data_IF_994469962649
#
_entry.id   IF_994469962649
#
_cell.length_a   1.000
_cell.length_b   1.000
_cell.length_c   1.000
_cell.angle_alpha   90.00
_cell.angle_beta   90.00
_cell.angle_gamma   90.00
#
_symmetry.space_group_name_H-M   'P 1'
#
loop_
_entity.id
_entity.type
_entity.pdbx_description
1 polymer ?
#
# COMPACT_ATOMS: atom_id res chain seq x y z
N UNK A 1 14.70 68.16 39.59
CA UNK A 1 14.35 67.17 40.54
C UNK A 1 15.78 66.64 41.14
N UNK A 2 16.47 66.12 41.83
CA UNK A 2 17.69 65.49 41.53
C UNK A 2 17.27 63.73 41.83
N UNK A 3 16.16 63.66 42.13
CA UNK A 3 15.70 62.43 41.92
C UNK A 3 14.88 62.22 40.92
N UNK A 4 15.00 62.94 39.51
CA UNK A 4 14.18 62.62 38.19
C UNK A 4 15.19 62.83 37.29
N UNK A 5 16.52 62.44 37.55
CA UNK A 5 18.02 63.09 36.16
C UNK A 5 17.63 61.15 35.79
N UNK A 6 18.47 61.09 34.02
CA UNK A 6 18.24 59.72 33.73
C UNK A 6 19.62 58.90 34.24
N UNK A 7 18.72 57.97 34.07
CA UNK A 7 20.29 57.01 35.21
C UNK A 7 19.82 55.50 34.98
N UNK A 8 20.87 54.55 34.85
CA UNK A 8 20.38 53.25 34.24
C UNK A 8 20.43 53.09 35.77
N UNK A 9 19.29 51.98 36.55
CA UNK A 9 19.13 51.17 37.42
C UNK A 9 17.59 50.01 36.81
N UNK A 10 18.21 49.00 37.31
CA UNK A 10 17.47 47.44 36.89
C UNK A 10 17.66 46.71 38.02
N UNK A 11 18.43 46.93 39.27
CA UNK A 11 18.51 46.00 40.37
C UNK A 11 19.37 44.71 39.93
N UNK A 12 20.46 44.93 38.82
CA UNK A 12 21.25 43.83 38.26
C UNK A 12 22.43 44.47 38.22
N UNK A 13 23.87 44.42 37.52
CA UNK A 13 24.85 44.67 37.64
C UNK A 13 24.78 45.68 36.47
N UNK A 14 25.83 46.88 36.69
CA UNK A 14 25.71 48.49 35.34
C UNK A 14 26.48 47.70 34.35
N UNK A 15 27.42 47.09 34.69
CA UNK A 15 28.38 46.74 33.82
C UNK A 15 27.97 46.11 32.22
N UNK A 16 27.24 46.13 31.83
CA UNK A 16 26.55 46.07 30.56
C UNK A 16 25.73 46.93 29.83
N UNK A 17 25.35 46.37 28.36
CA UNK A 17 24.93 47.72 27.50
C UNK A 17 22.93 47.06 27.95
N UNK A 18 23.12 48.39 27.80
CA UNK A 18 21.50 48.87 28.15
C UNK A 18 20.94 49.76 27.03
N UNK A 19 19.54 49.26 26.76
CA UNK A 19 18.99 49.62 25.45
C UNK A 19 17.12 49.86 26.14
N UNK A 20 16.65 51.06 25.33
CA UNK A 20 15.10 51.24 25.75
C UNK A 20 14.73 51.99 24.39
N UNK A 21 13.83 51.46 23.92
CA UNK A 21 12.72 52.58 22.98
C UNK A 21 11.46 52.82 23.63
N UNK A 22 11.44 53.94 22.86
CA UNK A 22 10.52 54.94 23.26
C UNK A 22 9.60 55.39 22.46
N UNK A 23 8.54 55.49 22.54
CA UNK A 23 7.45 55.49 21.05
C UNK A 23 6.82 56.96 21.49
N UNK A 24 6.43 58.01 20.16
CA UNK A 24 5.61 58.62 19.88
C UNK A 24 4.05 58.28 20.14
N UNK A 25 3.51 59.13 20.93
CA UNK A 25 2.09 59.18 21.08
C UNK A 25 1.49 58.94 19.85
N UNK A 26 2.22 59.96 19.01
CA UNK A 26 1.80 60.01 17.51
C UNK A 26 3.31 59.98 16.12
N UNK A 27 3.10 59.28 15.20
CA UNK A 27 4.17 59.89 14.58
C UNK A 27 4.43 60.84 14.37
N UNK A 28 5.76 60.95 13.88
CA UNK A 28 6.41 62.59 13.54
C UNK A 28 6.50 62.31 12.19
N UNK A 29 5.94 63.28 11.19
CA UNK A 29 6.33 63.51 9.75
C UNK A 29 7.65 63.47 9.66
N UNK A 30 8.68 62.54 8.44
CA UNK A 30 10.03 62.34 8.31
C UNK A 30 10.00 63.52 7.41
N UNK A 31 11.35 64.34 7.11
CA UNK A 31 11.43 65.19 6.43
C UNK A 31 12.97 65.98 6.95
N UNK A 32 13.92 66.67 5.32
CA UNK A 32 14.90 67.11 5.60
C UNK A 32 15.21 68.00 6.55
N UNK A 33 13.96 68.41 6.72
CA UNK A 33 14.22 69.93 7.94
C UNK A 33 14.16 69.74 8.86
N UNK A 34 13.84 68.68 8.99
CA UNK A 34 13.34 67.92 10.67
C UNK A 34 14.15 67.70 11.87
N UNK A 35 14.43 68.57 12.98
CA UNK A 35 15.12 68.81 13.47
C UNK A 35 14.67 68.13 15.20
N UNK A 36 15.50 67.00 15.33
CA UNK A 36 14.81 66.12 16.56
C UNK A 36 16.15 66.52 17.74
N UNK A 37 15.58 67.17 18.86
CA UNK A 37 16.69 67.57 20.05
C UNK A 37 15.95 66.93 21.24
N UNK A 38 17.14 66.31 21.28
CA UNK A 38 16.73 65.51 22.71
C UNK A 38 17.82 66.11 23.58
N UNK A 39 17.44 66.42 24.83
CA UNK A 39 18.13 66.85 26.03
C UNK A 39 17.90 65.94 27.05
N UNK A 40 18.94 65.27 27.46
CA UNK A 40 19.28 64.07 28.55
C UNK A 40 19.54 64.92 30.39
N UNK A 41 19.03 65.13 30.99
CA UNK A 41 19.84 65.59 32.00
C UNK A 41 20.13 64.61 33.21
N UNK A 42 21.26 64.44 33.11
CA UNK A 42 21.77 62.78 34.58
C UNK A 42 22.31 63.65 35.45
N UNK A 43 21.35 64.05 36.29
CA UNK A 43 21.25 64.83 38.28
C UNK A 43 21.19 63.61 39.03
N UNK A 44 21.70 62.12 38.77
CA UNK A 44 21.60 61.50 39.72
C UNK A 44 22.45 61.38 40.80
N UNK A 45 21.93 61.06 41.65
CA UNK A 45 22.40 61.22 43.33
C UNK A 45 23.87 60.28 43.00
N UNK A 46 23.57 58.67 42.31
CA UNK A 46 24.65 57.94 42.38
C UNK A 46 25.15 57.99 41.17
N UNK A 47 26.72 58.63 41.29
CA UNK A 47 27.25 58.37 40.22
C UNK A 47 28.03 58.01 39.22
N UNK A 48 27.88 56.19 40.04
CA UNK A 48 28.15 55.04 38.64
C UNK A 48 27.12 55.05 37.98
N UNK A 49 25.88 55.06 37.95
CA UNK A 49 24.92 55.00 37.17
C UNK A 49 24.35 55.65 35.87
N UNK A 50 25.33 57.25 36.08
CA UNK A 50 24.83 58.16 34.95
C UNK A 50 25.58 57.65 33.68
N UNK A 51 25.10 58.08 32.60
CA UNK A 51 24.95 57.40 31.05
C UNK A 51 26.43 57.83 30.35
N UNK A 52 27.05 57.34 30.28
CA UNK A 52 28.38 58.13 29.44
C UNK A 52 28.84 57.90 28.44
N UNK A 53 28.82 56.75 27.55
CA UNK A 53 28.46 56.76 26.04
C UNK A 53 26.95 56.38 25.99
N UNK A 54 26.56 56.86 25.06
CA UNK A 54 24.75 56.30 24.37
C UNK A 54 24.70 56.80 22.73
N UNK A 55 23.88 56.11 22.13
CA UNK A 55 23.91 55.73 20.60
C UNK A 55 22.10 56.35 20.84
N UNK A 56 21.96 57.05 19.55
CA UNK A 56 20.56 57.31 19.42
C UNK A 56 20.00 56.92 18.41
N UNK A 57 18.96 56.44 17.90
CA UNK A 57 18.37 55.76 16.29
C UNK A 57 17.14 55.51 15.91
N UNK A 58 17.00 56.35 15.29
CA UNK A 58 15.33 56.18 14.79
C UNK A 58 14.98 55.62 14.24
N UNK A 59 13.32 54.83 13.74
CA UNK A 59 13.02 53.99 12.92
C UNK A 59 11.52 54.16 12.85
N UNK A 60 11.18 53.95 11.20
CA UNK A 60 9.81 54.29 10.97
C UNK A 60 9.14 53.01 11.17
N UNK A 61 9.33 52.13 12.04
CA UNK A 61 8.28 50.81 12.19
C UNK A 61 7.41 51.31 13.04
N UNK A 62 6.18 50.54 12.47
CA UNK A 62 5.30 50.82 13.92
C UNK A 62 5.08 50.16 15.28
N UNK A 63 5.48 48.83 15.54
CA UNK A 63 5.90 49.08 16.65
C UNK A 63 7.31 48.37 17.16
N UNK A 64 8.62 49.16 17.48
CA UNK A 64 9.54 48.77 17.62
C UNK A 64 9.69 47.86 18.56
N UNK A 65 9.87 46.64 18.65
CA UNK A 65 10.98 46.12 20.32
C UNK A 65 12.09 45.88 20.26
N UNK A 66 12.55 46.01 21.56
CA UNK A 66 13.76 45.44 22.22
C UNK A 66 14.54 44.18 21.76
N UNK A 67 15.34 43.71 21.22
CA UNK A 67 15.73 42.72 20.64
C UNK A 67 15.64 42.27 19.09
N UNK A 68 15.01 43.08 18.08
CA UNK A 68 13.70 42.63 17.00
C UNK A 68 15.19 42.10 15.67
N UNK A 69 14.56 41.29 15.11
CA UNK A 69 15.75 40.52 14.42
C UNK A 69 16.36 41.55 13.47
N UNK A 70 15.92 42.76 13.16
CA UNK A 70 16.85 43.68 12.29
C UNK A 70 17.87 44.31 13.04
N UNK A 71 18.00 44.03 14.31
CA UNK A 71 19.04 44.94 14.99
C UNK A 71 20.26 43.04 14.97
N UNK A 72 19.50 42.26 15.18
CA UNK A 72 20.41 41.34 14.38
C UNK A 72 21.17 40.84 13.43
N UNK A 73 20.01 41.49 12.21
CA UNK A 73 20.62 41.52 10.92
C UNK A 73 21.32 42.84 10.87
N UNK A 74 21.26 43.75 11.19
CA UNK A 74 22.22 44.99 11.32
C UNK A 74 23.92 44.42 11.81
N UNK A 75 24.12 44.22 13.12
CA UNK A 75 24.57 43.65 13.58
C UNK A 75 25.80 42.40 12.48
N UNK A 76 25.17 41.35 12.13
CA UNK A 76 25.41 40.63 11.17
C UNK A 76 25.67 41.37 10.17
N UNK A 77 25.22 42.38 9.54
CA UNK A 77 25.45 42.73 8.25
C UNK A 77 27.02 43.29 8.43
N UNK A 78 27.30 44.52 9.59
CA UNK A 78 28.53 45.39 10.19
C UNK A 78 29.58 44.20 10.40
N UNK A 79 29.14 42.42 10.74
CA UNK A 79 30.85 41.83 10.20
C UNK A 79 30.80 41.60 8.91
N UNK A 80 32.30 41.78 8.54
CA UNK A 80 32.77 41.21 7.50
C UNK A 80 32.66 39.93 6.82
N UNK A 81 31.89 39.82 5.40
CA UNK A 81 31.19 38.86 4.87
C UNK A 81 32.07 37.16 5.08
N UNK A 82 33.30 37.51 5.03
CA UNK A 82 34.23 36.00 5.60
C UNK A 82 34.30 36.17 6.70
N UNK A 83 33.73 36.87 7.59
CA UNK A 83 34.25 36.30 9.12
C UNK A 83 32.62 36.26 9.80
N UNK A 84 31.47 36.16 8.99
CA UNK A 84 30.05 35.55 9.82
C UNK A 84 30.29 34.56 10.11
N UNK A 85 29.35 33.87 11.19
CA UNK A 85 29.18 33.01 11.73
C UNK A 85 28.00 31.98 10.90
N UNK A 86 27.89 31.10 10.86
CA UNK A 86 26.97 30.36 10.30
C UNK A 86 25.52 31.18 10.41
N UNK A 87 25.12 31.53 12.14
CA UNK A 87 23.78 31.68 11.77
C UNK A 87 23.48 33.29 11.60
N UNK A 88 24.71 34.03 11.67
CA UNK A 88 24.80 35.49 10.86
C UNK A 88 24.46 35.21 9.29
N UNK A 89 24.87 34.29 8.79
CA UNK A 89 25.00 33.86 7.33
C UNK A 89 23.64 34.00 7.25
N UNK A 90 23.06 33.14 7.93
CA UNK A 90 21.82 32.38 7.52
C UNK A 90 20.75 33.46 7.99
N UNK A 91 21.14 34.35 8.82
CA UNK A 91 19.82 35.46 9.41
C UNK A 91 20.48 36.13 7.69
N UNK A 92 21.13 36.51 7.40
CA UNK A 92 20.95 37.44 6.28
C UNK A 92 20.82 36.89 4.97
N UNK A 93 20.79 35.83 4.59
CA UNK A 93 20.32 35.20 3.17
C UNK A 93 18.85 34.97 3.11
N UNK A 94 18.21 34.59 5.03
CA UNK A 94 16.88 34.90 4.92
C UNK A 94 15.95 36.05 4.58
N UNK A 95 17.14 37.10 5.22
CA UNK A 95 16.50 38.43 5.31
C UNK A 95 16.64 38.99 3.82
N UNK A 96 17.49 38.62 2.82
CA UNK A 96 17.81 38.92 1.46
C UNK A 96 16.73 38.32 0.78
N UNK A 97 16.39 36.80 0.78
CA UNK A 97 15.54 35.94 0.41
C UNK A 97 14.06 36.62 0.42
N UNK A 98 14.00 37.15 1.52
CA UNK A 98 12.31 37.84 2.40
C UNK A 98 12.23 39.12 0.86
N UNK A 99 13.04 39.62 0.98
CA UNK A 99 13.18 41.43 0.20
C UNK A 99 12.94 40.80 -1.26
N UNK A 100 14.25 39.64 -1.67
CA UNK A 100 13.84 39.65 -3.12
C UNK A 100 12.41 39.36 -3.56
N UNK A 101 11.68 40.09 -4.74
CA UNK A 101 10.47 39.83 -5.49
C UNK A 101 10.31 38.79 -5.95
N UNK A 102 11.41 38.26 -6.56
CA UNK A 102 11.63 37.21 -8.14
C UNK A 102 11.60 35.95 -7.10
N UNK A 103 12.59 36.05 -6.08
CA UNK A 103 12.46 34.69 -4.82
C UNK A 103 11.60 34.22 -4.04
N UNK A 104 10.59 35.24 -4.44
CA UNK A 104 9.27 35.10 -3.52
C UNK A 104 7.94 34.44 -4.54
N UNK A 105 8.20 34.74 -5.78
CA UNK A 105 7.75 34.51 -6.69
C UNK A 105 7.74 32.62 -7.01
N UNK A 106 8.70 32.63 -7.13
CA UNK A 106 9.45 31.58 -7.54
C UNK A 106 9.06 30.26 -6.28
N UNK A 107 9.27 30.78 -5.15
CA UNK A 107 8.79 30.01 -3.72
C UNK A 107 7.83 29.64 -3.93
N UNK A 108 6.51 30.60 -4.25
CA UNK A 108 5.19 30.45 -4.51
C UNK A 108 4.66 29.45 -5.71
N UNK A 109 5.35 29.73 -7.01
CA UNK A 109 5.53 28.55 -7.94
C UNK A 109 5.65 27.33 -7.55
N UNK A 110 7.16 27.51 -6.53
CA UNK A 110 7.52 25.85 -6.45
C UNK A 110 6.41 24.87 -4.94
N UNK A 111 5.85 26.28 -4.26
CA UNK A 111 4.60 25.26 -3.62
C UNK A 111 3.35 25.07 -4.13
N UNK A 112 2.72 26.30 -5.15
CA UNK A 112 1.38 25.35 -5.96
C UNK A 112 2.06 24.59 -6.65
N UNK A 113 3.47 24.08 -7.31
CA UNK A 113 4.15 22.70 -8.26
C UNK A 113 4.05 21.71 -7.37
N UNK A 114 4.41 21.81 -5.88
CA UNK A 114 4.61 20.78 -5.19
C UNK A 114 3.01 20.26 -4.80
N UNK A 115 1.97 21.11 -4.41
CA UNK A 115 0.75 20.80 -4.38
C UNK A 115 0.20 20.16 -5.17
N UNK A 116 0.15 20.99 -6.38
CA UNK A 116 -0.14 20.17 -7.58
C UNK A 116 0.15 18.05 -7.72
N UNK A 117 1.75 18.28 -7.77
CA UNK A 117 2.50 16.90 -7.87
C UNK A 117 1.48 16.02 -6.69
N UNK A 118 1.38 16.27 -5.42
CA UNK A 118 1.49 15.36 -4.61
C UNK A 118 -0.31 15.58 -4.55
N UNK A 119 -1.05 16.08 -4.83
CA UNK A 119 -2.73 15.97 -5.17
C UNK A 119 -2.28 14.74 -6.44
N UNK A 120 -1.64 15.00 -7.75
CA UNK A 120 -1.37 14.13 -8.81
C UNK A 120 -1.31 12.43 -7.96
N UNK A 121 0.05 12.62 -6.81
CA UNK A 121 -0.02 11.46 -6.32
C UNK A 121 -0.57 10.38 -5.42
N UNK A 122 -1.73 11.65 -4.64
CA UNK A 122 -2.42 11.23 -3.62
C UNK A 122 -3.32 10.31 -4.77
N UNK A 123 -3.59 10.91 -5.80
CA UNK A 123 -4.65 10.83 -6.56
C UNK A 123 -4.76 8.93 -7.53
N UNK A 124 -3.69 8.63 -7.42
CA UNK A 124 -2.93 7.24 -7.68
C UNK A 124 -3.38 6.04 -6.52
N UNK A 125 -4.71 5.45 -7.00
CA UNK A 125 -4.65 4.43 -6.44
C UNK A 125 -3.47 3.62 -5.56
N UNK A 126 -3.32 3.35 -4.89
CA UNK A 126 -2.00 2.86 -3.98
C UNK A 126 -2.09 1.31 -3.54
N UNK A 127 -1.57 -0.09 -4.33
CA UNK A 127 -1.78 -1.33 -3.55
C UNK A 127 -0.98 -1.82 -3.23
N UNK A 128 -0.51 -2.27 -2.16
CA UNK A 128 0.11 -2.81 -1.13
C UNK A 128 0.72 -4.26 -2.44
N UNK A 129 1.97 -4.27 -2.64
CA UNK A 129 2.92 -5.00 -3.58
C UNK A 129 4.02 -6.19 -2.52
N UNK A 130 3.85 -7.21 -2.75
CA UNK A 130 4.70 -8.26 -2.31
C UNK A 130 5.97 -7.91 -2.92
N UNK A 131 7.57 -7.71 -2.37
CA UNK A 131 8.48 -8.06 -2.91
C UNK A 131 9.74 -8.63 -2.33
N UNK A 132 9.91 -9.38 -3.04
CA UNK A 132 11.37 -10.26 -2.19
C UNK A 132 12.15 -9.27 -1.65
N UNK A 133 12.60 -10.23 -0.57
CA UNK A 133 13.77 -9.24 0.60
C UNK A 133 15.12 -9.41 0.11
N UNK A 134 15.87 -8.90 -0.09
CA UNK A 134 17.06 -8.65 -0.68
C UNK A 134 18.19 -9.84 -0.15
N UNK A 135 17.78 -10.13 1.00
CA UNK A 135 18.07 -11.77 2.47
C UNK A 135 17.27 -12.55 2.32
N UNK A 136 17.38 -13.57 1.96
CA UNK A 136 16.80 -14.78 2.40
C UNK A 136 16.59 -15.35 3.80
N UNK A 137 15.37 -15.61 4.13
CA UNK A 137 15.34 -15.77 5.70
C UNK A 137 15.60 -17.18 5.68
N UNK A 138 16.89 -17.46 6.58
CA UNK A 138 16.59 -18.98 7.14
C UNK A 138 15.83 -19.99 7.56
N UNK A 139 15.31 -20.80 7.12
CA UNK A 139 14.46 -21.35 7.97
C UNK A 139 14.62 -23.05 8.37
N UNK A 140 14.19 -23.16 9.29
CA UNK A 140 14.40 -24.46 10.14
C UNK A 140 13.43 -25.59 9.86
N UNK A 141 13.52 -27.23 9.75
CA UNK A 141 12.88 -28.16 9.99
C UNK A 141 12.21 -28.06 11.27
N UNK A 142 10.64 -28.10 11.85
CA UNK A 142 10.68 -27.59 13.34
C UNK A 142 9.93 -29.21 13.73
N UNK A 143 10.09 -29.40 15.63
CA UNK A 143 10.00 -30.54 15.73
C UNK A 143 8.85 -30.79 15.72
N UNK A 144 8.13 -31.98 15.41
CA UNK A 144 6.51 -32.30 15.13
C UNK A 144 5.72 -30.75 14.86
N UNK A 145 6.32 -30.05 13.94
CA UNK A 145 5.64 -28.59 13.58
C UNK A 145 5.28 -27.38 14.34
N UNK A 146 6.12 -27.66 15.72
CA UNK A 146 5.85 -26.96 16.73
C UNK A 146 6.71 -25.51 16.79
N UNK A 147 5.81 -24.60 16.34
CA UNK A 147 6.80 -23.07 15.32
C UNK A 147 7.48 -22.76 16.50
N UNK A 148 7.50 -22.72 17.73
CA UNK A 148 8.64 -22.60 18.60
C UNK A 148 10.10 -23.47 18.78
N UNK A 149 10.08 -24.60 17.95
CA UNK A 149 10.80 -25.60 18.46
C UNK A 149 11.84 -25.80 16.82
N UNK A 150 12.30 -24.78 16.66
CA UNK A 150 13.25 -25.04 15.31
C UNK A 150 14.63 -26.39 15.50
N UNK A 151 14.33 -27.55 14.41
CA UNK A 151 16.10 -28.34 14.77
C UNK A 151 16.98 -27.52 13.97
N UNK A 152 17.70 -28.11 13.88
CA UNK A 152 19.11 -28.18 13.52
C UNK A 152 19.09 -28.16 11.79
N UNK A 153 18.06 -29.12 11.20
CA UNK A 153 17.97 -28.80 9.66
C UNK A 153 17.12 -27.86 8.87
N UNK A 154 18.46 -27.04 8.36
CA UNK A 154 18.36 -25.80 7.24
C UNK A 154 17.09 -26.33 6.37
N UNK A 155 16.04 -25.93 5.80
CA UNK A 155 15.11 -26.06 4.87
C UNK A 155 15.26 -24.99 3.93
N UNK A 156 16.04 -25.29 2.59
CA UNK A 156 15.90 -24.68 1.12
C UNK A 156 14.81 -24.59 0.49
N UNK A 157 14.78 -23.92 -0.66
CA UNK A 157 13.75 -23.60 -1.69
C UNK A 157 13.92 -25.21 -2.58
N UNK A 158 13.28 -26.25 -2.52
CA UNK A 158 13.37 -27.31 -3.54
C UNK A 158 12.28 -28.29 -3.77
N UNK A 159 11.97 -28.93 -4.36
CA UNK A 159 11.20 -30.06 -4.90
C UNK A 159 10.72 -31.50 -3.84
N UNK A 160 9.42 -32.14 -3.62
CA UNK A 160 9.83 -33.62 -3.35
C UNK A 160 10.94 -34.71 -4.40
N UNK A 161 11.18 -35.02 -3.25
CA UNK A 161 12.07 -36.25 -3.86
C UNK A 161 11.73 -37.05 -5.16
N UNK A 162 10.41 -37.17 -4.28
CA UNK A 162 9.95 -38.51 -5.42
C UNK A 162 9.32 -37.78 -6.83
N UNK A 163 9.47 -36.45 -6.52
CA UNK A 163 9.33 -35.61 -8.11
C UNK A 163 10.04 -35.54 -8.65
N UNK A 164 9.87 -34.77 -10.08
CA UNK A 164 11.29 -34.31 -10.72
C UNK A 164 11.90 -33.09 -10.03
N UNK A 165 13.11 -33.57 -10.04
CA UNK A 165 13.94 -31.96 -9.55
C UNK A 165 13.70 -30.46 -10.45
N UNK A 166 13.53 -29.59 -9.34
CA UNK A 166 13.58 -28.49 -9.73
C UNK A 166 14.20 -27.55 -10.97
N UNK A 167 15.63 -28.94 -11.12
CA UNK A 167 16.51 -27.86 -12.22
C UNK A 167 17.08 -26.59 -11.69
N UNK A 168 16.99 -26.07 -10.82
CA UNK A 168 17.53 -25.10 -10.10
C UNK A 168 18.09 -25.06 -9.15
N UNK A 169 19.80 -23.99 -8.73
CA UNK A 169 20.39 -23.92 -7.21
C UNK A 169 18.89 -23.47 -6.10
N UNK A 170 19.34 -24.23 -5.02
CA UNK A 170 18.66 -23.90 -4.05
C UNK A 170 18.50 -22.25 -4.10
N UNK A 171 19.72 -21.99 -3.82
CA UNK A 171 20.10 -20.29 -3.80
C UNK A 171 19.51 -19.08 -4.64
N UNK A 172 19.05 -19.82 -6.37
CA UNK A 172 18.80 -18.73 -7.03
C UNK A 172 17.01 -19.03 -7.35
N UNK A 173 16.53 -20.26 -6.87
CA UNK A 173 15.03 -21.25 -6.98
C UNK A 173 14.51 -20.12 -6.19
N UNK A 174 13.77 -19.53 -6.90
CA UNK A 174 12.37 -18.60 -7.08
C UNK A 174 10.95 -18.96 -6.91
N UNK A 175 9.81 -18.56 -6.75
CA UNK A 175 8.83 -18.73 -7.14
C UNK A 175 7.83 -18.80 -8.66
N UNK A 176 9.17 -17.98 -9.43
CA UNK A 176 8.74 -18.37 -10.62
C UNK A 176 9.08 -19.32 -11.52
N UNK A 177 10.71 -19.97 -10.89
CA UNK A 177 11.12 -21.51 -10.88
C UNK A 177 9.97 -22.46 -10.60
N UNK A 178 9.28 -22.59 -9.23
CA UNK A 178 8.41 -23.50 -8.97
C UNK A 178 6.84 -23.20 -9.76
N UNK A 179 6.79 -22.02 -10.42
CA UNK A 179 5.75 -22.34 -11.44
C UNK A 179 5.90 -22.54 -12.31
N UNK A 180 6.77 -22.45 -13.25
CA UNK A 180 7.31 -23.19 -14.71
C UNK A 180 7.34 -24.55 -14.35
N UNK A 181 8.11 -25.25 -12.82
CA UNK A 181 8.05 -26.80 -12.99
C UNK A 181 6.61 -27.45 -12.24
N UNK A 182 6.06 -27.00 -12.31
CA UNK A 182 4.75 -27.01 -11.78
C UNK A 182 3.71 -27.25 -12.84
N UNK A 183 3.87 -26.55 -14.00
CA UNK A 183 3.00 -27.00 -15.69
C UNK A 183 4.26 -27.46 -16.44
N UNK A 184 5.52 -27.91 -15.92
CA UNK A 184 6.49 -28.69 -17.11
C UNK A 184 5.97 -29.94 -17.28
N UNK A 185 6.40 -29.94 -18.33
CA UNK A 185 6.28 -31.44 -19.26
C UNK A 185 6.44 -32.93 -18.62
N UNK A 186 7.83 -32.93 -17.70
CA UNK A 186 8.00 -33.88 -16.85
C UNK A 186 7.37 -34.37 -15.84
N UNK A 187 6.36 -33.04 -15.44
CA UNK A 187 5.55 -33.12 -14.23
C UNK A 187 4.26 -33.35 -14.34
N UNK A 188 4.34 -35.12 -13.71
CA UNK A 188 3.04 -36.15 -14.31
C UNK A 188 1.69 -36.02 -13.82
N UNK A 189 1.38 -34.94 -12.25
CA UNK A 189 0.56 -34.29 -11.88
C UNK A 189 -0.22 -33.14 -12.07
N UNK A 190 0.11 -32.39 -12.30
CA UNK A 190 -0.36 -30.87 -12.61
C UNK A 190 -1.74 -31.42 -13.66
N UNK A 191 -1.55 -31.74 -14.85
CA UNK A 191 -2.21 -32.01 -16.26
C UNK A 191 -3.31 -32.71 -15.61
N UNK A 192 -3.14 -34.24 -14.57
CA UNK A 192 -4.30 -35.46 -14.48
C UNK A 192 -5.21 -34.44 -13.24
N UNK A 193 -4.67 -33.80 -12.37
CA UNK A 193 -4.87 -33.33 -11.47
C UNK A 193 -6.28 -32.04 -12.18
N UNK A 194 -5.70 -31.29 -12.81
CA UNK A 194 -6.19 -30.07 -13.25
C UNK A 194 -7.53 -30.83 -14.06
N UNK A 195 -7.10 -31.85 -14.80
CA UNK A 195 -8.16 -32.89 -15.79
C UNK A 195 -9.36 -32.80 -14.91
N UNK A 196 -9.11 -34.01 -14.11
CA UNK A 196 -10.00 -34.83 -13.26
C UNK A 196 -10.65 -33.72 -12.48
N UNK A 197 -10.39 -32.29 -12.01
CA UNK A 197 -10.94 -31.20 -11.38
C UNK A 197 -12.25 -30.67 -11.94
N UNK A 198 -11.65 -30.47 -13.56
CA UNK A 198 -12.60 -30.19 -14.47
C UNK A 198 -13.39 -31.16 -14.54
N UNK A 199 -13.39 -31.74 -15.46
CA UNK A 199 -14.30 -33.55 -15.01
C UNK A 199 -15.06 -33.66 -14.02
N UNK A 200 -14.75 -33.58 -12.84
CA UNK A 200 -15.62 -33.19 -12.03
C UNK A 200 -16.29 -32.05 -11.35
N UNK A 201 -16.08 -30.83 -12.28
CA UNK A 201 -17.26 -30.02 -12.51
C UNK A 201 -18.28 -30.09 -13.07
N UNK A 202 -17.82 -30.94 -14.02
CA UNK A 202 -19.50 -31.16 -15.24
C UNK A 202 -20.28 -32.51 -14.47
N UNK A 203 -19.55 -33.86 -13.96
CA UNK A 203 -20.10 -34.84 -14.02
C UNK A 203 -20.22 -34.46 -12.53
N UNK A 204 -19.86 -33.99 -11.42
CA UNK A 204 -20.04 -34.23 -10.22
C UNK A 204 -19.52 -34.97 -9.22
N UNK A 205 -18.29 -35.80 -9.66
CA UNK A 205 -17.54 -36.41 -9.08
C UNK A 205 -16.26 -37.01 -10.10
N UNK A 206 -15.19 -36.74 -9.92
CA UNK A 206 -13.93 -37.33 -10.60
C UNK A 206 -13.69 -38.42 -11.54
N UNK A 207 -12.98 -38.21 -12.17
CA UNK A 207 -12.31 -39.51 -12.57
C UNK A 207 -11.65 -40.45 -11.27
N UNK A 208 -10.83 -39.72 -10.48
CA UNK A 208 -10.43 -40.46 -9.40
C UNK A 208 -11.25 -39.25 -8.54
N UNK A 209 -11.78 -40.21 -7.42
CA UNK A 209 -13.06 -39.01 -6.54
C UNK A 209 -12.08 -38.96 -5.59
N UNK A 210 -10.90 -38.93 -5.08
CA UNK A 210 -10.49 -38.09 -4.22
C UNK A 210 -9.30 -36.91 -4.52
N UNK A 211 -10.02 -36.05 -5.64
CA UNK A 211 -9.60 -34.95 -6.24
C UNK A 211 -8.11 -34.50 -5.20
N UNK A 212 -8.12 -34.37 -4.06
CA UNK A 212 -6.81 -33.72 -3.35
C UNK A 212 -6.10 -35.00 -3.00
N UNK A 213 -6.62 -36.35 -3.29
CA UNK A 213 -5.36 -37.77 -3.02
C UNK A 213 -5.40 -37.66 -3.80
N UNK A 214 -4.10 -37.72 -5.19
CA UNK A 214 -3.66 -38.50 -6.10
C UNK A 214 -2.47 -39.75 -5.92
N UNK A 215 -1.58 -39.90 -4.74
CA UNK A 215 -0.84 -40.51 -3.80
C UNK A 215 -1.45 -42.12 -4.01
N UNK A 216 -0.71 -42.94 -3.23
CA UNK A 216 -1.02 -44.30 -2.86
C UNK A 216 -2.22 -44.33 -1.96
N UNK A 217 -2.95 -43.38 -1.21
CA UNK A 217 -4.11 -43.73 -0.31
C UNK A 217 -5.11 -42.82 -1.33
N UNK A 218 -5.04 -42.39 -2.43
CA UNK A 218 -6.02 -41.85 -3.60
C UNK A 218 -7.13 -43.40 -3.70
N UNK A 219 -7.66 -43.04 -4.67
CA UNK A 219 -8.39 -44.10 -5.24
C UNK A 219 -7.78 -44.45 -6.86
N UNK A 220 -8.02 -45.60 -7.31
CA UNK A 220 -7.20 -46.01 -8.83
C UNK A 220 -8.66 -45.73 -9.55
N UNK A 221 -8.64 -44.89 -10.59
CA UNK A 221 -9.65 -44.50 -11.48
C UNK A 221 -10.29 -45.76 -12.38
N UNK A 222 -11.11 -45.84 -12.37
CA UNK A 222 -11.19 -47.02 -13.51
C UNK A 222 -11.39 -46.79 -14.70
N UNK A 223 -11.82 -45.43 -15.21
CA UNK A 223 -10.83 -44.98 -16.49
C UNK A 223 -9.91 -44.50 -16.41
N UNK A 224 -8.52 -44.70 -15.94
CA UNK A 224 -7.30 -44.21 -16.06
C UNK A 224 -6.93 -43.77 -17.68
N UNK A 225 -6.92 -44.36 -18.27
CA UNK A 225 -6.83 -44.43 -20.12
C UNK A 225 -7.63 -43.11 -20.11
N UNK A 226 -8.81 -42.62 -19.60
CA UNK A 226 -9.70 -41.32 -19.82
C UNK A 226 -9.01 -40.41 -19.53
N UNK A 227 -8.71 -40.39 -18.30
CA UNK A 227 -7.45 -39.75 -17.71
C UNK A 227 -6.19 -38.95 -17.93
N UNK A 228 -5.54 -39.81 -18.41
CA UNK A 228 -4.42 -39.58 -19.13
C UNK A 228 -4.83 -38.64 -20.65
N UNK A 229 -5.42 -39.52 -21.23
CA UNK A 229 -5.90 -38.58 -22.43
C UNK A 229 -6.04 -37.33 -22.17
N UNK A 230 -7.43 -37.22 -21.76
CA UNK A 230 -7.36 -35.95 -21.32
C UNK A 230 -6.27 -34.95 -20.65
N UNK A 231 -5.07 -35.73 -20.00
CA UNK A 231 -4.42 -34.68 -19.42
C UNK A 231 -3.81 -34.46 -20.27
N UNK A 232 -3.35 -35.30 -21.30
CA UNK A 232 -2.53 -35.27 -22.52
C UNK A 232 -2.72 -33.72 -23.16
N UNK A 233 -4.13 -33.99 -23.79
CA UNK A 233 -4.42 -33.25 -24.35
C UNK A 233 -4.62 -31.72 -23.75
N UNK A 234 -4.88 -31.70 -22.46
CA UNK A 234 -5.17 -30.10 -21.89
C UNK A 234 -3.69 -29.60 -21.86
N UNK A 235 -2.56 -30.06 -21.79
CA UNK A 235 -0.85 -30.06 -21.86
C UNK A 235 -0.82 -29.65 -23.32
N UNK A 236 -1.13 -30.59 -24.23
CA UNK A 236 -0.56 -30.31 -25.31
C UNK A 236 -1.55 -29.41 -26.32
N UNK A 237 -2.42 -28.96 -25.63
CA UNK A 237 -3.18 -27.46 -26.24
C UNK A 237 -2.98 -26.02 -25.97
N UNK A 238 -1.58 -26.56 -25.19
CA UNK A 238 -1.03 -25.01 -24.15
C UNK A 238 -1.62 -24.88 -23.21
N UNK A 239 -2.19 -25.60 -22.31
CA UNK A 239 -3.48 -25.27 -21.05
C UNK A 239 -4.32 -24.73 -21.91
N UNK A 240 -4.92 -24.97 -22.80
CA UNK A 240 -6.54 -24.07 -23.09
C UNK A 240 -7.46 -24.85 -22.50
N UNK A 241 -8.13 -24.10 -21.29
CA UNK A 241 -9.69 -24.25 -20.71
C UNK A 241 -10.20 -24.36 -21.39
N UNK A 242 -10.72 -23.23 -22.15
CA UNK A 242 -11.98 -23.00 -23.13
C UNK A 242 -11.62 -24.55 -24.09
N UNK A 243 -10.66 -25.00 -24.83
CA UNK A 243 -10.87 -26.26 -25.60
C UNK A 243 -11.14 -27.72 -24.80
N UNK A 244 -10.54 -27.46 -23.50
CA UNK A 244 -10.80 -29.11 -22.51
C UNK A 244 -12.01 -28.31 -22.48
N UNK A 245 -12.70 -27.81 -21.69
CA UNK A 245 -14.37 -27.66 -21.37
C UNK A 245 -14.86 -28.04 -22.71
N UNK A 246 -14.87 -27.61 -23.64
CA UNK A 246 -15.23 -27.76 -25.29
C UNK A 246 -15.09 -29.49 -25.50
N UNK A 247 -14.23 -29.90 -25.57
CA UNK A 247 -13.85 -31.45 -25.33
C UNK A 247 -15.07 -32.25 -24.23
N UNK A 248 -14.82 -31.73 -23.37
CA UNK A 248 -16.08 -32.57 -22.25
C UNK A 248 -17.10 -31.99 -22.48
N UNK A 249 -17.36 -31.12 -23.01
CA UNK A 249 -19.56 -30.56 -23.03
C UNK A 249 -19.94 -31.30 -24.36
N UNK A 250 -19.10 -31.68 -24.97
CA UNK A 250 -19.51 -31.82 -26.55
C UNK A 250 -18.97 -33.88 -26.55
N UNK A 251 -18.36 -33.79 -25.71
CA UNK A 251 -18.43 -35.10 -25.74
C UNK A 251 -20.16 -36.32 -26.02
N UNK A 252 -19.60 -37.40 -26.32
CA UNK A 252 -20.83 -38.37 -26.71
C UNK A 252 -21.33 -38.84 -24.93
N UNK A 253 -20.27 -38.82 -23.73
CA UNK A 253 -20.63 -39.59 -22.64
C UNK A 253 -21.51 -38.15 -22.17
N UNK A 254 -20.40 -36.73 -22.04
CA UNK A 254 -21.74 -35.49 -21.73
C UNK A 254 -23.04 -35.51 -22.08
N UNK A 255 -23.50 -35.78 -23.44
CA UNK A 255 -24.48 -35.45 -23.53
C UNK A 255 -25.64 -36.79 -23.87
N UNK A 256 -24.79 -38.02 -23.23
CA UNK A 256 -26.29 -38.87 -22.84
C UNK A 256 -27.68 -38.00 -21.92
N UNK A 257 -28.38 -39.19 -21.97
CA UNK A 257 -29.38 -38.60 -21.30
C UNK A 257 -29.07 -38.93 -19.90
N UNK A 258 -29.84 -37.83 -19.02
CA UNK A 258 -29.70 -37.95 -17.44
C UNK A 258 -30.99 -38.44 -16.80
N UNK A 259 -31.50 -39.50 -17.49
CA UNK A 259 -33.04 -39.90 -16.86
C UNK A 259 -32.54 -40.78 -15.76
N UNK A 260 -33.21 -41.32 -14.81
CA UNK A 260 -32.98 -42.03 -13.68
C UNK A 260 -34.32 -43.07 -13.62
N UNK A 261 -35.25 -43.10 -14.18
CA UNK A 261 -36.44 -43.42 -13.93
C UNK A 261 -36.95 -43.59 -15.17
N UNK A 262 -37.60 -45.37 -16.10
CA UNK A 262 -37.82 -45.99 -17.07
C UNK A 262 -39.44 -45.29 -17.26
N UNK A 263 -40.31 -45.36 -18.28
CA UNK A 263 -41.59 -45.03 -18.68
C UNK A 263 -42.70 -45.21 -17.76
N UNK A 264 -42.24 -46.93 -16.77
CA UNK A 264 -43.13 -47.19 -16.37
C UNK A 264 -42.93 -46.40 -14.80
N UNK A 265 -42.12 -45.61 -14.31
CA UNK A 265 -42.02 -45.19 -13.05
C UNK A 265 -40.68 -45.33 -12.33
N UNK A 266 -40.02 -46.54 -12.78
CA UNK A 266 -39.50 -47.43 -11.64
C UNK A 266 -37.86 -46.71 -11.96
N UNK A 267 -37.04 -47.22 -10.95
CA UNK A 267 -35.53 -46.72 -11.20
C UNK A 267 -35.09 -47.57 -12.61
N UNK A 268 -34.41 -47.09 -13.58
CA UNK A 268 -33.95 -47.70 -14.18
C UNK A 268 -32.59 -48.39 -13.85
N UNK A 269 -32.62 -49.89 -14.54
CA UNK A 269 -31.67 -50.99 -14.13
C UNK A 269 -30.27 -50.39 -14.26
N UNK A 270 -29.90 -49.09 -15.14
CA UNK A 270 -28.69 -48.61 -15.22
C UNK A 270 -28.50 -48.35 -14.01
N UNK A 271 -29.43 -47.10 -13.06
CA UNK A 271 -29.40 -46.42 -11.70
C UNK A 271 -28.48 -47.13 -10.66
N UNK A 272 -29.21 -48.97 -10.59
CA UNK A 272 -28.76 -50.16 -9.90
C UNK A 272 -27.44 -50.38 -10.02
N UNK A 273 -27.40 -50.38 -11.66
CA UNK A 273 -25.77 -50.95 -11.77
C UNK A 273 -24.56 -49.85 -11.85
N UNK A 274 -24.86 -48.70 -11.78
CA UNK A 274 -24.19 -47.29 -11.63
C UNK A 274 -24.64 -46.01 -10.75
N UNK A 275 -24.93 -46.57 -9.76
CA UNK A 275 -25.68 -45.74 -8.67
C UNK A 275 -24.76 -44.25 -8.46
N UNK A 276 -23.59 -44.28 -8.63
CA UNK A 276 -22.20 -43.13 -8.64
C UNK A 276 -22.33 -42.70 -9.91
N UNK A 277 -23.07 -42.97 -11.28
CA UNK A 277 -22.48 -42.94 -12.33
C UNK A 277 -21.15 -42.84 -12.82
N UNK A 278 -20.12 -43.34 -12.05
CA UNK A 278 -18.98 -44.30 -12.10
C UNK A 278 -18.29 -44.93 -13.49
N UNK A 279 -19.22 -45.59 -14.02
CA UNK A 279 -18.96 -46.16 -15.66
C UNK A 279 -19.53 -45.36 -17.00
N UNK A 280 -20.12 -44.36 -16.59
CA UNK A 280 -20.64 -43.03 -17.07
C UNK A 280 -21.87 -43.26 -18.13
N UNK A 281 -22.94 -44.26 -17.96
CA UNK A 281 -23.73 -45.13 -18.56
C UNK A 281 -24.91 -44.42 -18.84
N UNK A 282 -24.60 -43.33 -18.13
CA UNK A 282 -25.82 -42.01 -17.65
C UNK A 282 -25.14 -40.26 -18.44
N UNK A 283 -25.49 -39.61 -18.60
CA UNK A 283 -25.71 -38.11 -18.78
C UNK A 283 -25.37 -37.91 -16.90
N UNK A 284 -24.37 -36.32 -16.74
CA UNK A 284 -24.62 -36.13 -15.67
C UNK A 284 -25.89 -35.58 -14.73
N UNK A 285 -25.72 -36.15 -13.12
CA UNK A 285 -26.95 -35.04 -12.41
C UNK A 285 -26.24 -35.41 -11.24
N UNK A 286 -26.26 -34.26 -10.88
CA UNK A 286 -25.80 -33.96 -9.45
C UNK A 286 -26.50 -32.77 -8.80
N UNK A 287 -26.44 -32.71 -7.17
CA UNK A 287 -26.67 -31.10 -6.62
C UNK A 287 -26.01 -30.09 -7.35
N UNK A 288 -26.75 -28.83 -7.96
CA UNK A 288 -25.89 -27.87 -8.06
C UNK A 288 -25.22 -26.70 -7.22
N UNK A 289 -24.51 -26.32 -7.03
CA UNK A 289 -24.41 -25.39 -6.13
C UNK A 289 -24.90 -23.90 -5.84
N UNK A 290 -25.02 -23.25 -4.70
CA UNK A 290 -25.92 -22.07 -4.47
C UNK A 290 -25.98 -21.09 -5.74
N UNK A 291 -24.52 -20.74 -6.41
CA UNK A 291 -24.22 -19.62 -7.57
C UNK A 291 -24.71 -20.50 -8.49
N UNK A 292 -24.40 -21.58 -8.95
CA UNK A 292 -25.68 -22.26 -9.76
C UNK A 292 -26.88 -22.44 -10.24
N UNK A 293 -27.50 -22.56 -9.18
CA UNK A 293 -29.19 -22.57 -8.73
C UNK A 293 -29.46 -20.85 -9.52
N UNK A 294 -28.78 -19.99 -8.60
CA UNK A 294 -28.71 -18.57 -8.79
C UNK A 294 -29.00 -18.08 -10.08
N UNK A 295 -27.68 -18.64 -10.76
CA UNK A 295 -27.40 -18.09 -12.13
C UNK A 295 -28.67 -18.93 -13.02
N UNK A 296 -29.43 -20.18 -13.01
CA UNK A 296 -30.37 -20.93 -13.49
C UNK A 296 -31.47 -19.72 -13.13
N UNK A 297 -31.65 -19.63 -12.22
CA UNK A 297 -33.23 -19.23 -11.81
C UNK A 297 -32.89 -17.62 -12.84
N UNK A 298 -32.30 -16.79 -12.88
CA UNK A 298 -31.79 -15.44 -13.42
C UNK A 298 -31.80 -15.43 -14.67
N UNK A 299 -31.16 -16.83 -15.48
CA UNK A 299 -31.43 -16.63 -16.98
C UNK A 299 -32.90 -17.60 -17.42
N UNK A 300 -33.23 -18.43 -16.53
CA UNK A 300 -34.28 -18.53 -16.92
C UNK A 300 -35.85 -17.28 -16.54
N UNK A 301 -35.38 -16.57 -15.76
CA UNK A 301 -36.35 -15.74 -15.92
C UNK A 301 -35.73 -14.63 -16.57
N UNK A 302 -34.59 -14.13 -17.35
CA UNK A 302 -34.25 -13.21 -18.39
C UNK A 302 -33.72 -12.16 -17.81
N UNK A 303 -33.44 -11.93 -16.07
CA UNK A 303 -32.79 -11.08 -15.39
C UNK A 303 -31.41 -11.32 -15.44
N UNK A 304 -30.40 -11.92 -16.23
CA UNK A 304 -28.98 -12.58 -15.64
C UNK A 304 -28.55 -11.28 -16.99
N UNK A 305 -27.36 -10.77 -16.04
CA UNK A 305 -27.11 -9.83 -16.59
C UNK A 305 -25.63 -10.26 -17.46
N UNK A 306 -25.36 -10.33 -18.12
CA UNK A 306 -24.29 -11.01 -19.17
C UNK A 306 -22.69 -10.28 -18.78
N UNK A 307 -22.72 -8.51 -18.55
CA UNK A 307 -21.46 -8.35 -18.54
C UNK A 307 -20.45 -8.23 -17.65
N UNK A 308 -19.68 -8.11 -18.86
CA UNK A 308 -18.18 -9.00 -18.11
C UNK A 308 -17.37 -7.84 -17.33
N UNK A 309 -16.61 -7.78 -16.13
CA UNK A 309 -16.51 -6.49 -15.27
C UNK A 309 -17.26 -6.17 -14.28
N UNK A 310 -16.76 -4.61 -13.89
CA UNK A 310 -17.96 -3.78 -13.21
C UNK A 310 -17.63 -4.05 -11.34
N UNK A 311 -18.23 -2.97 -10.83
CA UNK A 311 -18.22 -3.15 -9.52
C UNK A 311 -19.03 -4.39 -8.93
N UNK A 312 -18.73 -5.02 -7.93
CA UNK A 312 -19.41 -6.37 -7.22
C UNK A 312 -20.44 -5.80 -6.98
N UNK A 313 -21.58 -6.40 -7.37
CA UNK A 313 -22.94 -6.35 -7.14
C UNK A 313 -23.14 -7.26 -6.10
N UNK A 314 -24.51 -6.40 -4.48
CA UNK A 314 -24.38 -7.51 -3.88
C UNK A 314 -26.15 -8.66 -4.32
N UNK A 315 -25.64 -9.64 -3.75
CA UNK A 315 -27.32 -10.60 -3.76
C UNK A 315 -28.09 -9.70 -3.12
N UNK A 316 -29.62 -10.31 -3.82
CA UNK A 316 -30.80 -10.20 -2.58
C UNK A 316 -30.19 -10.37 -1.28
N UNK A 317 -30.74 -9.23 -0.56
CA UNK A 317 -30.49 -8.85 1.20
C UNK A 317 -31.84 -8.87 1.72
N UNK A 318 -32.20 -9.83 2.42
CA UNK A 318 -34.13 -9.43 3.34
C UNK A 318 -33.50 -8.33 3.86
N UNK A 319 -35.32 -7.66 4.31
CA UNK A 319 -34.75 -6.43 5.31
C UNK A 319 -34.19 -7.19 6.21
N UNK A 320 -33.87 -6.03 7.17
CA UNK A 320 -33.35 -6.88 8.87
C UNK A 320 -32.07 -7.13 9.05
N UNK A 321 -31.29 -7.53 8.08
CA UNK A 321 -29.80 -8.28 8.16
C UNK A 321 -29.36 -7.33 8.78
N UNK A 322 -28.91 -6.29 8.83
CA UNK A 322 -27.69 -5.17 9.31
C UNK A 322 -28.39 -4.41 10.43
N UNK A 323 -29.74 -4.74 10.97
CA UNK A 323 -30.03 -4.05 11.94
C UNK A 323 -29.43 -4.15 13.12
N UNK A 324 -28.82 -5.22 13.46
CA UNK A 324 -27.74 -5.32 14.87
C UNK A 324 -26.15 -5.03 14.27
N UNK A 325 -26.15 -4.63 13.37
CA UNK A 325 -24.71 -4.15 13.60
C UNK A 325 -24.08 -2.77 13.24
N UNK A 326 -25.39 -1.89 13.31
CA UNK A 326 -25.65 -0.58 13.37
C UNK A 326 -26.04 0.00 14.77
#
# INVERSE_FOLDING_TARGET
DPRSGWAVYEGRPIDRDHQAVFRFDSPIPAGADTKLTIRLHHDSPHVSHNLGRFRLSVTSQPEPKLNDDRQKLLAALAVPADKRTKEQRELVVAAHRAADSMYRDLEKQRGETEKQLNGVRNSIAKVMVMQEADTRRTTFMLDRGLYNKPTDVEVTANTPAALPALGRDAADANRLDLARWLVADENPLTARVAANRFWQQFFGVGLVKTAEDFGSQGEIPPQLDLLNWLAAEFRDSGWDVKALVRLIVTSHTYRQSSRTVADDGQPSEIVELDPENRLFARGPRFRMPSWMLRDQALAASGLLVRTQGGPPVNGYQPAGVWEEAT
#
